data_IF_527638827573
#
_entry.id   IF_527638827573
#
_cell.length_a   1.000
_cell.length_b   1.000
_cell.length_c   1.000
_cell.angle_alpha   90.00
_cell.angle_beta   90.00
_cell.angle_gamma   90.00
#
_symmetry.space_group_name_H-M   'P 1'
#
loop_
_entity.id
_entity.type
_entity.pdbx_description
1 polymer ?
#
# COMPACT_ATOMS: atom_id res chain seq x y z
N UNK A 1 -19.86 -4.85 0.77
CA UNK A 1 -20.69 -4.57 2.16
C UNK A 1 -20.09 -3.59 2.61
N UNK A 2 -20.27 -2.43 2.82
CA UNK A 2 -20.06 -1.23 3.68
C UNK A 2 -19.02 -1.58 5.20
N UNK A 3 -19.30 -1.39 5.93
CA UNK A 3 -17.97 -1.29 6.86
C UNK A 3 -19.78 -1.88 8.04
N UNK A 4 -20.89 -1.52 7.41
CA UNK A 4 -22.13 -1.68 8.35
C UNK A 4 -22.65 -2.98 7.60
N UNK A 5 -22.22 -3.47 6.86
CA UNK A 5 -23.16 -5.08 6.40
C UNK A 5 -24.26 -4.06 5.34
N UNK A 6 -24.51 -3.41 4.62
CA UNK A 6 -24.95 -2.34 3.82
C UNK A 6 -24.56 -2.81 2.50
N UNK A 7 -25.41 -3.16 1.73
CA UNK A 7 -24.86 -3.37 0.24
C UNK A 7 -25.07 -1.91 -0.56
N UNK A 8 -23.31 -2.03 -1.17
CA UNK A 8 -23.82 -0.20 -2.00
C UNK A 8 -23.72 -0.44 -3.37
N UNK A 9 -24.50 0.19 -4.05
CA UNK A 9 -24.68 0.10 -5.44
C UNK A 9 -23.78 1.28 -5.79
N UNK A 10 -22.99 1.30 -7.52
CA UNK A 10 -22.49 2.34 -8.08
C UNK A 10 -23.02 2.23 -9.25
N UNK A 11 -23.58 3.00 -10.13
CA UNK A 11 -23.88 3.27 -11.16
C UNK A 11 -22.77 3.51 -12.39
N UNK A 12 -22.54 2.87 -13.15
CA UNK A 12 -21.24 3.51 -14.19
C UNK A 12 -21.97 4.34 -15.52
N UNK A 13 -20.84 5.77 -15.27
CA UNK A 13 -21.45 6.65 -16.66
C UNK A 13 -20.31 7.26 -17.04
N UNK A 14 -20.29 6.67 -18.68
CA UNK A 14 -18.75 6.53 -19.72
C UNK A 14 -18.08 5.68 -18.83
N UNK A 15 -18.08 4.64 -18.64
CA UNK A 15 -17.06 3.33 -18.46
C UNK A 15 -16.27 3.88 -17.09
N UNK A 16 -17.02 4.59 -16.28
CA UNK A 16 -16.28 5.26 -14.56
C UNK A 16 -17.67 5.53 -13.84
N UNK A 17 -16.95 5.26 -12.60
CA UNK A 17 -17.68 4.98 -11.75
C UNK A 17 -16.34 5.29 -10.39
N UNK A 18 -17.60 6.07 -9.45
CA UNK A 18 -16.87 7.27 -8.39
C UNK A 18 -16.44 6.33 -7.01
N UNK A 19 -15.32 6.05 -6.16
CA UNK A 19 -15.01 4.76 -5.36
C UNK A 19 -16.04 4.85 -4.28
N UNK A 20 -16.10 6.41 -4.25
CA UNK A 20 -16.67 6.77 -2.62
C UNK A 20 -16.33 6.12 -1.37
N UNK A 21 -15.30 6.22 -1.69
CA UNK A 21 -14.32 5.86 -0.04
C UNK A 21 -14.90 4.69 0.49
N UNK A 22 -15.34 3.69 -0.35
CA UNK A 22 -15.93 2.27 -0.43
C UNK A 22 -15.20 1.15 -0.71
N UNK A 23 -14.68 0.03 -0.20
CA UNK A 23 -14.70 -1.24 -0.65
C UNK A 23 -15.61 -2.57 -0.55
N UNK A 24 -15.45 -3.42 -1.16
CA UNK A 24 -16.10 -4.56 -0.62
C UNK A 24 -15.90 -5.28 0.54
N UNK A 25 -14.36 -5.62 0.31
CA UNK A 25 -13.74 -6.17 1.94
C UNK A 25 -12.31 -5.26 1.46
N UNK A 26 -12.07 -4.95 2.82
CA UNK A 26 -10.99 -4.35 3.04
C UNK A 26 -9.46 -5.03 4.61
N UNK A 27 -8.36 -5.09 4.74
CA UNK A 27 -7.91 -6.08 5.47
C UNK A 27 -7.86 -5.46 6.34
N UNK A 28 -7.21 -5.95 7.41
CA UNK A 28 -7.38 -5.95 9.01
C UNK A 28 -5.78 -6.32 8.94
N UNK A 29 -5.46 -5.80 10.24
CA UNK A 29 -3.92 -5.97 11.27
C UNK A 29 -2.94 -5.44 10.06
N UNK A 30 -3.24 -4.17 9.52
CA UNK A 30 -1.68 -4.02 8.04
C UNK A 30 -1.04 -3.24 8.75
N UNK A 31 0.25 -3.56 8.88
CA UNK A 31 1.56 -2.83 8.77
C UNK A 31 2.01 -2.29 7.73
N UNK A 32 2.67 -1.03 7.79
CA UNK A 32 3.10 -0.76 6.66
C UNK A 32 4.81 -0.75 7.37
N UNK A 33 5.69 -1.45 6.28
CA UNK A 33 7.29 -0.96 6.09
C UNK A 33 7.67 0.31 4.80
N UNK A 34 8.29 0.59 5.12
CA UNK A 34 8.50 1.85 4.28
C UNK A 34 10.50 1.67 4.55
N UNK A 35 10.72 1.76 3.07
CA UNK A 35 12.16 1.51 2.63
C UNK A 35 12.30 2.67 1.27
N UNK A 36 13.35 3.51 1.96
CA UNK A 36 13.63 5.04 1.28
C UNK A 36 14.61 4.43 0.64
N UNK A 37 14.36 4.50 -0.46
CA UNK A 37 15.66 3.92 -1.86
C UNK A 37 16.68 4.82 -2.01
N UNK A 38 18.23 5.30 -2.06
CA UNK A 38 18.89 5.84 -2.38
C UNK A 38 18.56 7.81 -1.83
N UNK A 39 17.93 7.73 -0.34
CA UNK A 39 17.77 8.65 0.18
C UNK A 39 16.86 9.61 -0.76
N UNK A 40 15.66 8.94 -1.72
CA UNK A 40 14.78 9.86 -2.54
C UNK A 40 13.94 10.38 -1.80
N UNK A 41 14.00 10.40 -0.33
CA UNK A 41 13.12 11.53 0.40
C UNK A 41 13.91 11.66 1.67
N UNK A 42 13.45 12.57 1.89
CA UNK A 42 14.12 13.57 3.42
C UNK A 42 12.92 13.10 4.72
N UNK A 43 13.44 12.70 5.56
CA UNK A 43 12.08 12.37 6.51
C UNK A 43 11.40 13.09 7.23
N UNK A 44 11.85 14.71 7.08
CA UNK A 44 11.05 16.29 6.60
C UNK A 44 9.66 15.66 5.75
N UNK A 45 9.58 15.51 4.94
CA UNK A 45 8.50 15.94 3.57
C UNK A 45 7.80 14.18 3.62
N UNK A 46 8.97 13.23 4.47
CA UNK A 46 7.94 11.55 4.62
C UNK A 46 6.74 11.79 5.17
N UNK A 47 6.35 12.66 6.24
CA UNK A 47 5.20 12.40 6.95
C UNK A 47 3.83 12.56 6.87
N UNK A 48 4.45 13.82 6.23
CA UNK A 48 2.51 14.16 5.53
C UNK A 48 1.95 13.90 4.38
N UNK A 49 2.26 12.90 3.40
CA UNK A 49 1.99 12.38 2.77
C UNK A 49 1.91 10.88 3.54
N UNK A 50 2.97 10.62 3.65
CA UNK A 50 2.51 9.21 4.80
C UNK A 50 1.50 9.54 6.30
N UNK A 51 1.06 10.16 6.67
CA UNK A 51 -0.23 10.40 7.20
C UNK A 51 -1.36 10.48 6.29
N UNK A 52 -1.56 11.11 5.40
CA UNK A 52 -2.28 11.14 4.39
C UNK A 52 -2.86 10.04 3.76
N UNK A 53 -1.70 9.20 3.55
CA UNK A 53 -1.78 7.76 2.85
C UNK A 53 -2.44 6.79 3.92
N UNK A 54 -2.07 7.17 5.29
CA UNK A 54 -2.72 6.27 6.07
C UNK A 54 -3.79 6.54 6.58
N UNK A 55 -4.81 7.75 6.03
CA UNK A 55 -6.41 8.22 6.68
C UNK A 55 -7.17 7.76 5.57
N UNK A 56 -6.45 7.62 4.38
CA UNK A 56 -7.04 7.36 3.11
C UNK A 56 -7.48 5.98 3.11
N UNK A 57 -6.31 5.05 3.61
CA UNK A 57 -6.68 3.66 3.67
C UNK A 57 -7.52 3.21 4.97
N UNK A 58 -7.98 4.15 5.87
CA UNK A 58 -8.50 3.95 7.38
C UNK A 58 -9.93 4.51 6.73
N UNK A 59 -10.16 5.34 5.70
CA UNK A 59 -11.43 5.95 4.98
C UNK A 59 -12.00 4.73 4.45
N UNK A 60 -11.15 4.15 2.91
CA UNK A 60 -11.51 2.56 2.84
C UNK A 60 -11.51 1.25 3.71
N UNK A 61 -11.57 1.74 5.29
CA UNK A 61 -12.06 0.21 5.78
C UNK A 61 -11.17 -0.56 6.27
N UNK A 62 -9.48 0.02 5.80
CA UNK A 62 -8.18 -0.80 5.98
C UNK A 62 -8.27 -0.60 7.99
N UNK A 63 -7.94 -1.49 8.44
CA UNK A 63 -7.16 -0.97 10.21
C UNK A 63 -5.99 -1.74 10.14
N UNK A 64 -5.42 -0.85 10.45
CA UNK A 64 -3.86 -0.86 10.75
C UNK A 64 -3.51 -1.06 12.60
N UNK A 65 -2.10 -2.43 12.44
CA UNK A 65 -1.57 -2.18 14.32
C UNK A 65 -1.26 -1.21 14.80
N UNK A 66 -0.55 -0.45 13.63
CA UNK A 66 0.45 0.72 14.41
C UNK A 66 0.12 1.96 12.87
N UNK A 67 0.02 2.89 13.87
CA UNK A 67 0.24 4.28 12.73
C UNK A 67 1.56 4.12 12.15
N UNK A 68 2.92 4.15 12.97
CA UNK A 68 3.85 4.20 12.51
C UNK A 68 4.67 3.12 11.99
N UNK A 69 5.57 3.78 10.77
CA UNK A 69 5.77 2.53 10.12
C UNK A 69 7.14 1.75 10.52
N UNK A 70 7.37 0.68 10.44
CA UNK A 70 8.98 -0.17 9.58
C UNK A 70 9.52 0.91 9.09
N UNK A 71 11.01 1.60 9.24
CA UNK A 71 11.81 2.58 8.51
C UNK A 71 12.93 2.00 8.20
N UNK A 72 13.17 1.41 7.19
CA UNK A 72 14.46 1.49 6.53
C UNK A 72 14.86 2.39 5.30
N UNK A 73 16.75 2.27 5.06
CA UNK A 73 16.80 2.80 3.80
C UNK A 73 17.88 1.43 2.95
N UNK A 74 17.78 1.64 1.96
CA UNK A 74 18.66 1.07 0.91
C UNK A 74 18.92 1.70 -0.02
N UNK A 75 20.22 1.27 -0.33
CA UNK A 75 21.25 2.16 -1.53
C UNK A 75 20.43 1.68 -3.22
N UNK A 76 19.76 0.84 -3.52
CA UNK A 76 19.47 0.55 -4.72
C UNK A 76 20.69 -0.24 -5.62
N UNK A 77 21.55 -0.91 -4.99
CA UNK A 77 22.40 -1.26 -6.01
C UNK A 77 22.88 -2.62 -5.80
N UNK A 78 22.49 -3.69 -4.49
CA UNK A 78 22.91 -4.60 -3.73
C UNK A 78 21.96 -5.23 -3.58
N UNK A 79 21.43 -6.90 -4.04
CA UNK A 79 20.04 -7.73 -3.99
C UNK A 79 19.95 -8.31 -3.08
N UNK A 80 21.23 -9.01 -1.95
CA UNK A 80 21.82 -9.51 -0.71
C UNK A 80 21.54 -8.75 0.24
N UNK A 81 21.49 -7.35 0.11
CA UNK A 81 21.40 -6.09 0.78
C UNK A 81 20.17 -5.89 1.25
N UNK A 82 19.31 -5.91 -0.23
CA UNK A 82 17.84 -5.62 -0.27
C UNK A 82 17.19 -6.60 0.95
N UNK A 83 17.45 -7.97 0.20
CA UNK A 83 16.65 -9.18 1.39
C UNK A 83 17.09 -8.85 2.60
N UNK A 84 18.62 -9.08 3.00
CA UNK A 84 18.66 -9.08 4.45
C UNK A 84 17.74 -7.45 5.17
N UNK A 85 17.42 -6.13 4.24
CA UNK A 85 16.53 -5.26 5.08
C UNK A 85 15.05 -5.72 4.97
N UNK A 86 14.35 -6.48 3.90
CA UNK A 86 12.92 -6.85 3.91
C UNK A 86 13.36 -8.06 4.72
N UNK A 87 14.02 -9.02 5.04
CA UNK A 87 13.76 -10.14 6.23
C UNK A 87 13.94 -9.57 7.65
N UNK A 88 15.15 -8.67 7.74
CA UNK A 88 14.65 -7.82 9.27
C UNK A 88 13.08 -7.19 9.46
N UNK A 89 12.43 -6.81 8.97
CA UNK A 89 10.90 -6.24 8.75
C UNK A 89 10.28 -7.21 9.23
N UNK A 90 10.65 -8.73 8.02
CA UNK A 90 9.78 -9.39 7.88
C UNK A 90 9.71 -10.16 9.75
N UNK A 91 10.69 -10.43 10.10
CA UNK A 91 11.27 -11.05 11.41
C UNK A 91 10.73 -9.90 12.34
N UNK A 92 10.80 -8.63 12.51
CA UNK A 92 10.04 -7.93 13.48
C UNK A 92 8.94 -7.84 13.53
N UNK A 93 8.08 -8.11 12.43
CA UNK A 93 6.41 -8.21 12.23
C UNK A 93 6.16 -8.86 12.90
N UNK A 94 6.89 -10.57 12.42
CA UNK A 94 6.49 -11.64 13.05
C UNK A 94 6.63 -12.14 14.60
N UNK A 95 7.45 -11.62 15.10
CA UNK A 95 7.87 -11.11 16.96
C UNK A 95 6.94 -10.91 16.73
N UNK A 96 6.69 -9.13 16.63
CA UNK A 96 5.88 -8.17 18.06
C UNK A 96 3.86 -8.60 17.47
N UNK A 97 4.17 -8.97 16.72
CA UNK A 97 2.52 -9.56 16.39
C UNK A 97 2.63 -11.39 16.00
N UNK A 98 3.19 -12.01 16.57
CA UNK A 98 3.33 -13.24 16.37
C UNK A 98 2.67 -14.25 15.32
N UNK A 99 3.21 -13.33 14.31
CA UNK A 99 2.71 -13.54 12.18
C UNK A 99 1.53 -13.15 12.16
N UNK A 100 0.93 -12.44 13.07
CA UNK A 100 -0.81 -11.87 12.55
C UNK A 100 -0.80 -10.75 12.09
N UNK A 101 0.08 -9.74 11.75
CA UNK A 101 0.52 -8.88 11.04
C UNK A 101 0.25 -8.87 9.32
N UNK A 102 -0.53 -8.30 8.60
CA UNK A 102 -0.27 -8.16 7.36
C UNK A 102 0.79 -7.11 6.79
N UNK A 103 1.98 -7.08 6.85
CA UNK A 103 2.87 -6.32 6.51
C UNK A 103 3.22 -5.80 4.73
N UNK A 104 2.42 -4.59 4.94
CA UNK A 104 2.96 -3.81 3.13
C UNK A 104 4.59 -3.33 2.61
N UNK A 105 5.03 -3.75 2.50
CA UNK A 105 6.29 -2.42 1.71
C UNK A 105 6.02 -1.40 0.71
N UNK A 106 6.28 -0.38 1.23
CA UNK A 106 6.14 0.90 -0.07
C UNK A 106 7.60 1.10 0.00
N UNK A 107 8.10 1.03 -1.04
CA UNK A 107 9.57 1.76 -1.75
C UNK A 107 9.48 2.94 -2.55
N UNK A 108 9.94 3.79 -1.66
CA UNK A 108 10.39 5.18 -2.21
C UNK A 108 11.55 5.39 -2.98
N UNK A 109 11.32 5.70 -4.67
CA UNK A 109 12.33 5.89 -5.11
C UNK A 109 12.27 7.37 -5.58
N UNK A 110 13.69 8.45 -6.12
CA UNK A 110 13.50 9.34 -6.53
C UNK A 110 13.40 9.61 -8.00
N UNK A 111 13.73 8.46 -9.17
CA UNK A 111 13.37 8.34 -10.56
C UNK A 111 12.97 6.85 -11.01
N UNK A 112 12.27 6.92 -12.19
CA UNK A 112 12.20 5.43 -12.48
C UNK A 112 13.76 4.66 -12.97
N UNK A 113 13.73 3.00 -12.28
CA UNK A 113 14.83 2.95 -12.50
C UNK A 113 14.66 1.54 -12.68
N UNK A 114 14.10 0.71 -14.01
CA UNK A 114 13.92 -0.62 -14.13
C UNK A 114 14.71 -1.93 -13.40
N UNK A 115 16.36 -1.78 -13.85
CA UNK A 115 16.71 -2.39 -12.25
C UNK A 115 16.73 -2.41 -11.12
N UNK A 116 16.57 -1.55 -10.76
CA UNK A 116 16.29 -1.05 -9.26
C UNK A 116 14.56 -1.91 -9.19
N UNK A 117 13.86 -1.34 -9.75
CA UNK A 117 12.58 -1.67 -9.86
C UNK A 117 12.66 -3.66 -9.81
N UNK A 118 13.54 -4.36 -10.71
CA UNK A 118 12.87 -5.59 -10.44
C UNK A 118 14.14 -6.46 -9.67
N UNK A 119 15.05 -5.78 -8.91
CA UNK A 119 15.62 -6.29 -7.43
C UNK A 119 14.49 -6.30 -6.56
N UNK A 120 13.75 -5.06 -6.24
CA UNK A 120 12.69 -5.22 -5.45
C UNK A 120 11.61 -6.08 -5.64
N UNK A 121 11.63 -6.47 -6.83
CA UNK A 121 10.10 -7.50 -7.26
C UNK A 121 10.47 -8.80 -7.22
N UNK A 122 11.53 -9.07 -7.69
CA UNK A 122 12.89 -10.29 -7.09
C UNK A 122 12.63 -10.93 -5.93
N UNK A 123 13.34 -9.44 -4.76
CA UNK A 123 12.93 -10.23 -3.39
C UNK A 123 12.10 -10.05 -3.05
N UNK A 124 10.55 -9.20 -3.11
CA UNK A 124 9.48 -9.61 -2.74
C UNK A 124 8.67 -10.02 -3.05
N UNK A 125 8.64 -10.57 -4.66
CA UNK A 125 7.83 -11.04 -4.94
C UNK A 125 7.86 -12.49 -4.85
N UNK A 126 8.90 -13.14 -5.34
CA UNK A 126 9.51 -14.57 -5.65
C UNK A 126 10.26 -14.79 -4.32
N UNK A 127 11.28 -14.04 -3.75
CA UNK A 127 12.24 -14.61 -2.37
C UNK A 127 11.14 -14.52 -1.50
N UNK A 128 11.05 -13.85 -0.61
CA UNK A 128 10.36 -13.13 0.38
C UNK A 128 8.53 -13.65 0.28
N UNK A 129 8.13 -13.80 -0.59
CA UNK A 129 6.41 -13.40 -0.44
C UNK A 129 5.41 -12.20 -0.33
N UNK A 130 6.17 -11.12 0.00
CA UNK A 130 5.62 -10.13 0.70
C UNK A 130 5.20 -8.69 -0.72
N UNK A 131 4.13 -8.75 -0.06
CA UNK A 131 3.36 -7.35 -0.88
C UNK A 131 4.11 -6.35 -0.48
N UNK A 132 4.07 -5.72 -2.26
CA UNK A 132 5.26 -4.35 -1.84
C UNK A 132 4.16 -3.37 -2.49
N UNK A 133 4.50 -1.95 -3.17
CA UNK A 133 4.81 -1.19 -3.58
C UNK A 133 5.48 -0.34 -3.84
N UNK A 134 6.09 -0.06 -5.25
CA UNK A 134 6.91 0.83 -5.81
C UNK A 134 6.52 2.12 -6.18
N UNK A 135 7.09 3.57 -5.37
CA UNK A 135 6.31 4.92 -5.65
C UNK A 135 7.44 5.94 -6.25
N UNK A 136 7.56 6.75 -6.66
CA UNK A 136 8.10 7.82 -6.98
C UNK A 136 8.22 8.55 -5.94
N UNK A 137 9.31 9.60 -5.39
CA UNK A 137 9.23 10.43 -4.46
C UNK A 137 7.93 11.49 -4.82
N UNK A 138 7.99 12.05 -6.07
CA UNK A 138 7.35 13.13 -6.83
C UNK A 138 6.10 12.68 -6.45
N UNK A 139 5.77 10.99 -6.86
CA UNK A 139 4.22 10.80 -6.53
C UNK A 139 3.23 10.84 -5.21
N UNK A 140 4.60 10.21 -4.64
CA UNK A 140 4.35 10.69 -2.68
C UNK A 140 4.33 11.22 -2.42
N UNK A 141 4.82 12.93 -2.83
CA UNK A 141 4.48 14.37 -1.87
C UNK A 141 3.11 14.72 -2.60
N UNK A 142 2.24 14.00 -3.98
CA UNK A 142 1.27 14.52 -4.22
C UNK A 142 -0.07 13.54 -3.33
N UNK A 143 0.25 12.80 -2.12
CA UNK A 143 -0.25 12.53 -1.40
C UNK A 143 -0.82 13.55 -0.19
N UNK A 144 0.15 14.08 -0.32
CA UNK A 144 0.08 15.50 1.27
C UNK A 144 -1.29 16.34 1.15
N UNK A 145 -2.26 16.08 -0.20
CA UNK A 145 -3.88 16.84 -0.09
C UNK A 145 -4.81 15.99 0.53
N UNK A 146 -6.20 16.36 0.27
CA UNK A 146 -7.15 15.25 1.51
C UNK A 146 -7.25 14.62 1.02
N UNK A 147 -7.43 13.37 2.05
CA UNK A 147 -7.16 12.30 1.60
C UNK A 147 -8.69 11.59 0.54
N UNK A 148 -9.91 12.18 1.47
CA UNK A 148 -11.23 11.82 0.77
C UNK A 148 -11.88 12.04 -0.47
N UNK A 149 -10.62 13.04 -1.52
CA UNK A 149 -10.61 13.24 -2.55
C UNK A 149 -9.17 13.09 -3.37
N UNK A 150 -7.87 12.53 -3.28
CA UNK A 150 -6.87 12.07 -3.32
C UNK A 150 -6.48 10.95 -4.29
N UNK A 151 -6.79 11.51 -5.78
CA UNK A 151 -6.32 10.52 -6.52
C UNK A 151 -5.47 9.61 -6.69
N UNK A 152 -4.70 10.02 -6.24
CA UNK A 152 -2.85 9.13 -6.33
C UNK A 152 -3.25 8.30 -5.27
N UNK A 153 -3.86 8.99 -3.71
CA UNK A 153 -3.85 7.78 -2.69
C UNK A 153 -4.74 6.97 -3.04
N UNK A 154 -6.14 7.25 -3.99
CA UNK A 154 -6.38 6.10 -3.73
C UNK A 154 -6.34 5.09 -5.22
N UNK A 155 -5.98 5.58 -6.09
CA UNK A 155 -5.05 4.35 -7.06
C UNK A 155 -3.69 4.03 -6.43
N UNK A 156 -3.35 4.34 -4.96
CA UNK A 156 -2.24 3.32 -4.85
C UNK A 156 -3.10 2.41 -3.43
N UNK A 157 -4.00 2.86 -2.84
CA UNK A 157 -4.90 1.88 -2.15
C UNK A 157 -5.37 0.98 -2.53
N UNK A 158 -6.05 1.41 -3.56
CA UNK A 158 -6.89 -0.02 -4.61
C UNK A 158 -6.11 -1.13 -5.14
N UNK A 159 -4.84 -0.99 -5.38
CA UNK A 159 -3.59 -1.79 -5.46
C UNK A 159 -3.03 -2.26 -4.48
N UNK A 160 -3.19 -1.70 -2.92
CA UNK A 160 -2.68 -2.09 -1.98
C UNK A 160 -3.77 -3.26 -1.45
N UNK A 161 -5.22 -2.70 -1.64
CA UNK A 161 -6.15 -3.54 -1.16
C UNK A 161 -6.86 -5.23 -1.71
N UNK A 162 -6.17 -5.14 -3.07
CA UNK A 162 -5.90 -6.10 -3.46
C UNK A 162 -4.71 -7.35 -3.49
N UNK A 163 -3.80 -6.09 -2.91
CA UNK A 163 -2.30 -7.26 -2.99
C UNK A 163 -2.25 -7.64 -1.63
N UNK A 164 -3.11 -7.04 -0.69
CA UNK A 164 -3.49 -7.97 0.83
C UNK A 164 -4.73 -8.60 0.75
N UNK A 165 -5.22 -9.23 -0.68
CA UNK A 165 -6.30 -10.21 -0.20
C UNK A 165 -7.66 -9.37 -0.15
N UNK A 166 -7.93 -7.77 -0.14
CA UNK A 166 -9.41 -7.58 -0.30
C UNK A 166 -9.82 -7.64 -1.42
N UNK A 167 -10.98 -7.07 -1.57
CA UNK A 167 -12.16 -6.80 -2.51
C UNK A 167 -12.56 -5.16 -2.80
N UNK A 168 -12.00 -5.13 -3.34
CA UNK A 168 -12.46 -3.57 -4.03
C UNK A 168 -13.80 -3.54 -4.64
N UNK A 169 -14.36 -4.04 -5.75
CA UNK A 169 -15.58 -4.08 -5.90
C UNK A 169 -16.04 -5.50 -6.59
N UNK A 170 -17.24 -5.74 -6.46
CA UNK A 170 -17.78 -6.92 -7.39
C UNK A 170 -19.00 -6.42 -8.37
N UNK A 171 -19.01 -7.32 -9.94
CA UNK A 171 -19.94 -6.96 -10.33
C UNK A 171 -21.47 -7.45 -9.63
N UNK A 172 -22.48 -7.10 -9.90
CA UNK A 172 -23.74 -7.34 -9.18
C UNK A 172 -24.22 -8.25 -10.41
N UNK A 173 -24.49 -9.99 -9.88
CA UNK A 173 -25.05 -10.66 -10.46
C UNK A 173 -27.06 -10.47 -10.50
N UNK A 174 -27.17 -9.58 -11.29
CA UNK A 174 -28.73 -9.52 -11.72
C UNK A 174 -28.40 -10.03 -13.62
N UNK A 175 -27.39 -11.34 -13.92
CA UNK A 175 -27.97 -11.82 -15.14
C UNK A 175 -29.30 -12.71 -14.67
N UNK A 176 -30.70 -12.61 -14.72
CA UNK A 176 -32.17 -13.14 -15.65
C UNK A 176 -31.60 -12.90 -17.22
N UNK A 177 -30.63 -13.83 -17.31
CA UNK A 177 -30.78 -14.37 -18.69
C UNK A 177 -32.25 -15.43 -18.85
#
# INVERSE_FOLDING_TARGET
>A
TNNDGRVFYVEVDNGKWPLRNVFTSSPTNVLFGVICVDRAININDFWDPYHNLIKACTLFGMKFLMIDPLLAKWKGEDQDELRSVVRKMVNECNIRYKGKANLYILFIMANKNARIYGIIKTVCDLEEGIACQVIRARTFRNVSSRPETNVTAHNIILKMNTKLGGVNNKVHQDYNM
#
